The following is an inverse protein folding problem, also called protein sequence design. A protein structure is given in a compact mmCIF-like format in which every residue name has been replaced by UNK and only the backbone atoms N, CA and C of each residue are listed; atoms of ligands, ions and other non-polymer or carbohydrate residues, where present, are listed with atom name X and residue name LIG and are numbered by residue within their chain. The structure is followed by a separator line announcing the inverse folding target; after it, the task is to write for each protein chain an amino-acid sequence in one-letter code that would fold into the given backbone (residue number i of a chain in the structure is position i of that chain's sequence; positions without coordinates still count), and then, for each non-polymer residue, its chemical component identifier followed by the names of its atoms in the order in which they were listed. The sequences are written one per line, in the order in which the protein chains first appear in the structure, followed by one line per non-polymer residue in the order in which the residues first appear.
data_IF_669576787233
#
_entry.id   IF_669576787233
#
_cell.length_a   1.000
_cell.length_b   1.000
_cell.length_c   1.000
_cell.angle_alpha   90.00
_cell.angle_beta   90.00
_cell.angle_gamma   90.00
#
_symmetry.space_group_name_H-M   'P 1'
#
loop_
_entity.id
_entity.type
_entity.pdbx_description
1 polymer ?
#
# COMPACT_ATOMS: atom_id res chain seq x y z
N UNK A 1 -35.24 -52.90 -79.84
CA UNK A 1 -34.82 -52.33 -78.67
C UNK A 1 -35.25 -50.95 -78.18
N UNK A 2 -36.44 -50.68 -77.96
CA UNK A 2 -36.52 -49.52 -77.93
C UNK A 2 -35.23 -48.34 -77.26
N UNK A 3 -35.27 -47.09 -78.19
CA UNK A 3 -33.78 -46.25 -77.24
C UNK A 3 -34.51 -45.56 -76.20
N UNK A 4 -34.18 -45.88 -74.60
CA UNK A 4 -34.84 -45.27 -73.71
C UNK A 4 -34.01 -43.71 -73.86
N UNK A 5 -34.64 -42.81 -73.96
CA UNK A 5 -35.00 -41.09 -74.07
C UNK A 5 -34.82 -40.81 -72.84
N UNK A 6 -33.75 -40.23 -72.41
CA UNK A 6 -33.97 -39.69 -71.10
C UNK A 6 -33.76 -37.70 -71.28
N UNK A 7 -34.31 -37.52 -69.99
CA UNK A 7 -34.55 -36.00 -70.19
C UNK A 7 -33.39 -35.68 -69.62
N UNK A 8 -32.94 -34.35 -69.82
CA UNK A 8 -31.73 -33.53 -68.60
C UNK A 8 -31.72 -33.68 -67.25
N UNK A 9 -33.10 -33.51 -67.11
CA UNK A 9 -32.61 -34.02 -65.24
C UNK A 9 -32.21 -35.32 -64.83
N UNK A 10 -33.33 -36.26 -65.75
CA UNK A 10 -32.37 -37.54 -65.41
C UNK A 10 -31.05 -37.70 -65.35
N UNK A 11 -30.64 -37.38 -66.57
CA UNK A 11 -28.96 -37.82 -66.92
C UNK A 11 -28.10 -36.73 -65.51
N UNK A 12 -28.51 -35.99 -65.28
CA UNK A 12 -27.90 -35.26 -64.40
C UNK A 12 -28.41 -36.00 -62.60
N UNK A 13 -29.59 -36.07 -62.32
CA UNK A 13 -29.61 -37.44 -61.37
C UNK A 13 -29.28 -38.76 -61.42
N UNK A 14 -29.04 -39.20 -62.40
CA UNK A 14 -27.89 -39.97 -62.52
C UNK A 14 -26.94 -39.86 -62.44
N UNK A 15 -26.26 -39.31 -62.94
CA UNK A 15 -24.70 -39.11 -62.67
C UNK A 15 -24.57 -38.13 -61.21
N UNK A 16 -25.20 -37.81 -60.30
CA UNK A 16 -25.20 -37.81 -58.82
C UNK A 16 -25.13 -38.59 -58.00
N UNK A 17 -26.32 -39.83 -58.85
CA UNK A 17 -26.44 -40.86 -57.68
C UNK A 17 -25.47 -42.09 -57.89
N UNK A 18 -24.51 -41.83 -58.95
CA UNK A 18 -23.40 -42.26 -59.38
C UNK A 18 -22.25 -42.10 -58.60
N UNK A 19 -22.10 -40.90 -58.37
CA UNK A 19 -20.70 -40.14 -57.87
C UNK A 19 -21.43 -40.29 -56.29
N UNK A 20 -22.67 -40.08 -55.38
CA UNK A 20 -23.14 -40.02 -54.68
C UNK A 20 -22.84 -41.59 -53.77
N UNK A 21 -22.97 -42.50 -54.61
CA UNK A 21 -22.93 -44.11 -54.65
C UNK A 21 -20.77 -44.63 -54.27
N UNK A 22 -20.42 -43.55 -54.28
CA UNK A 22 -18.91 -44.17 -54.76
C UNK A 22 -18.26 -43.64 -53.41
N UNK A 23 -17.38 -44.52 -52.80
CA UNK A 23 -16.90 -44.52 -51.72
C UNK A 23 -15.82 -43.69 -51.65
N UNK A 24 -14.80 -43.37 -52.57
CA UNK A 24 -13.66 -42.75 -52.87
C UNK A 24 -14.19 -41.44 -52.55
N UNK A 25 -15.18 -40.72 -53.48
CA UNK A 25 -15.98 -39.44 -53.43
C UNK A 25 -17.00 -39.05 -52.24
N UNK A 26 -16.56 -39.81 -51.66
CA UNK A 26 -17.77 -39.58 -50.67
C UNK A 26 -17.15 -39.05 -49.33
N UNK A 27 -15.72 -39.17 -49.33
CA UNK A 27 -15.15 -38.24 -48.12
C UNK A 27 -13.43 -38.44 -48.76
N UNK A 28 -12.97 -37.75 -50.20
CA UNK A 28 -11.81 -37.78 -50.11
C UNK A 28 -10.85 -35.99 -49.50
N UNK A 29 -9.77 -35.99 -49.48
CA UNK A 29 -9.17 -35.12 -49.06
C UNK A 29 -8.23 -34.43 -50.19
N UNK A 30 -8.76 -32.85 -50.96
CA UNK A 30 -7.84 -32.48 -52.49
C UNK A 30 -7.00 -31.93 -51.85
N UNK A 31 -5.73 -31.91 -52.46
CA UNK A 31 -4.91 -30.23 -52.37
C UNK A 31 -4.42 -29.36 -53.37
N UNK A 32 -4.69 -28.14 -53.10
CA UNK A 32 -4.95 -27.40 -53.99
C UNK A 32 -4.49 -26.16 -53.90
N UNK A 33 -4.37 -24.78 -54.68
CA UNK A 33 -4.28 -23.63 -54.79
C UNK A 33 -5.69 -22.92 -54.66
N UNK A 34 -6.13 -22.10 -53.63
CA UNK A 34 -7.72 -21.48 -53.72
C UNK A 34 -7.56 -20.58 -54.74
N UNK A 35 -8.47 -20.53 -55.58
CA UNK A 35 -8.52 -19.09 -56.49
C UNK A 35 -10.13 -18.71 -56.54
N UNK A 36 -10.38 -17.86 -56.99
CA UNK A 36 -11.52 -17.12 -57.07
C UNK A 36 -12.60 -17.30 -55.89
N UNK A 37 -11.62 -16.85 -54.76
CA UNK A 37 -12.52 -17.24 -53.56
C UNK A 37 -13.79 -16.48 -52.89
N UNK A 38 -14.73 -16.47 -53.05
CA UNK A 38 -16.04 -15.34 -52.61
C UNK A 38 -16.91 -15.81 -51.49
N UNK A 39 -17.15 -14.87 -50.79
CA UNK A 39 -17.95 -14.99 -49.55
C UNK A 39 -19.47 -14.73 -49.76
N UNK A 40 -20.60 -15.27 -50.01
CA UNK A 40 -22.11 -14.55 -50.04
C UNK A 40 -22.82 -14.12 -48.83
N UNK A 41 -23.91 -13.43 -49.21
CA UNK A 41 -24.80 -13.38 -48.03
C UNK A 41 -25.55 -14.47 -47.42
N UNK A 42 -25.41 -15.47 -47.66
CA UNK A 42 -25.81 -16.21 -46.82
C UNK A 42 -24.62 -17.03 -46.35
N UNK A 43 -23.57 -16.64 -46.08
CA UNK A 43 -22.53 -17.23 -44.97
C UNK A 43 -21.94 -18.02 -46.01
N UNK A 44 -21.98 -18.66 -46.90
CA UNK A 44 -21.68 -19.86 -48.26
C UNK A 44 -20.37 -19.37 -48.36
N UNK A 45 -18.95 -20.26 -48.93
CA UNK A 45 -17.96 -19.97 -49.23
C UNK A 45 -17.99 -20.58 -50.74
N UNK A 46 -17.58 -19.99 -51.19
CA UNK A 46 -17.09 -20.90 -52.95
C UNK A 46 -16.07 -20.01 -53.74
N UNK A 47 -15.12 -21.21 -53.56
CA UNK A 47 -13.68 -20.94 -54.60
C UNK A 47 -13.58 -21.96 -55.23
N UNK A 48 -12.55 -21.83 -56.08
CA UNK A 48 -11.99 -23.21 -56.73
C UNK A 48 -10.16 -23.56 -56.54
N UNK A 49 -10.70 -24.81 -56.05
CA UNK A 49 -9.27 -25.15 -56.16
C UNK A 49 -8.67 -26.13 -57.35
N UNK A 50 -7.28 -25.34 -57.29
CA UNK A 50 -6.53 -25.43 -58.77
C UNK A 50 -5.39 -26.26 -58.50
N UNK A 51 -5.14 -27.28 -58.93
CA UNK A 51 -3.36 -27.71 -59.26
C UNK A 51 -2.84 -27.30 -60.80
N UNK A 52 -1.15 -28.18 -61.35
CA UNK A 52 -1.31 -27.96 -62.60
C UNK A 52 -1.77 -28.10 -63.77
N UNK A 53 -2.51 -29.06 -63.68
CA UNK A 53 -3.38 -29.89 -64.76
C UNK A 53 -4.74 -29.51 -64.30
N UNK A 54 -5.60 -29.25 -63.38
CA UNK A 54 -7.22 -29.10 -63.46
C UNK A 54 -7.07 -27.92 -62.67
N UNK A 55 -8.58 -27.31 -62.18
CA UNK A 55 -9.32 -27.15 -61.35
C UNK A 55 -10.75 -27.53 -61.28
N UNK A 56 -11.56 -27.53 -59.79
CA UNK A 56 -12.52 -27.89 -59.30
C UNK A 56 -13.04 -27.23 -58.66
N UNK A 57 -14.47 -26.96 -58.74
CA UNK A 57 -15.42 -25.91 -58.02
C UNK A 57 -15.72 -26.66 -56.71
N UNK A 58 -15.32 -25.63 -55.72
CA UNK A 58 -15.88 -26.10 -53.93
C UNK A 58 -16.84 -25.47 -53.27
N UNK A 59 -17.55 -25.83 -52.95
CA UNK A 59 -18.65 -25.11 -51.78
C UNK A 59 -18.58 -25.04 -50.66
N UNK A 60 -17.94 -24.08 -49.70
CA UNK A 60 -18.69 -25.04 -48.32
C UNK A 60 -19.50 -23.89 -47.67
N UNK A 61 -20.54 -24.39 -47.05
CA UNK A 61 -21.69 -24.22 -46.65
C UNK A 61 -21.30 -23.44 -45.24
N UNK A 62 -22.64 -22.87 -44.70
CA UNK A 62 -22.30 -21.50 -43.78
C UNK A 62 -21.57 -22.63 -42.26
N UNK A 63 -22.75 -23.69 -42.29
CA UNK A 63 -22.01 -24.61 -40.58
C UNK A 63 -20.33 -24.55 -40.66
N UNK A 64 -19.83 -25.33 -41.92
CA UNK A 64 -18.61 -25.93 -42.12
C UNK A 64 -17.65 -24.50 -41.93
N UNK A 65 -17.96 -23.74 -42.43
CA UNK A 65 -17.36 -21.96 -43.06
C UNK A 65 -17.73 -21.37 -42.10
N UNK A 66 -18.23 -21.26 -40.59
CA UNK A 66 -18.45 -20.50 -39.38
C UNK A 66 -17.21 -21.26 -38.32
N UNK A 67 -17.32 -22.38 -38.76
CA UNK A 67 -15.91 -23.23 -38.35
C UNK A 67 -14.33 -23.03 -38.14
N UNK A 68 -14.14 -22.11 -39.64
CA UNK A 68 -13.15 -22.18 -39.69
C UNK A 68 -12.40 -20.88 -38.94
N UNK A 69 -11.04 -21.52 -38.40
CA UNK A 69 -10.35 -20.83 -37.55
C UNK A 69 -9.53 -19.70 -37.89
N UNK A 70 -8.94 -19.88 -39.91
CA UNK A 70 -8.39 -18.83 -40.34
C UNK A 70 -9.30 -17.97 -41.48
N UNK A 71 -9.07 -16.73 -42.02
CA UNK A 71 -9.82 -16.87 -43.22
C UNK A 71 -8.95 -17.31 -44.22
N UNK A 72 -9.49 -18.21 -45.42
CA UNK A 72 -9.41 -18.18 -46.53
C UNK A 72 -9.00 -17.03 -47.48
N UNK A 73 -7.85 -17.27 -48.40
CA UNK A 73 -7.39 -16.10 -49.40
C UNK A 73 -6.77 -16.68 -51.19
N UNK A 74 -7.10 -16.00 -51.95
CA UNK A 74 -6.59 -16.49 -53.00
C UNK A 74 -4.98 -16.75 -53.01
N UNK A 75 -4.86 -17.96 -53.59
CA UNK A 75 -3.05 -18.22 -53.43
C UNK A 75 -2.56 -19.45 -52.36
N UNK A 76 -3.79 -19.05 -51.36
CA UNK A 76 -3.37 -20.30 -50.11
C UNK A 76 -3.32 -21.84 -50.70
N UNK A 77 -2.19 -22.26 -50.50
CA UNK A 77 -2.36 -23.90 -50.74
C UNK A 77 -3.03 -24.40 -49.50
N UNK A 78 -4.02 -25.38 -49.58
CA UNK A 78 -5.13 -25.81 -48.92
C UNK A 78 -5.33 -27.62 -49.23
N UNK A 79 -5.45 -28.35 -47.83
CA UNK A 79 -6.05 -29.62 -48.06
C UNK A 79 -7.47 -29.23 -47.84
N UNK A 80 -8.07 -29.48 -48.67
CA UNK A 80 -9.98 -29.52 -48.65
C UNK A 80 -10.37 -30.86 -48.49
N UNK A 81 -10.87 -31.67 -47.42
CA UNK A 81 -11.79 -32.57 -47.16
C UNK A 81 -13.08 -32.37 -47.34
N UNK A 82 -13.84 -32.76 -47.89
CA UNK A 82 -15.30 -33.21 -48.77
C UNK A 82 -16.10 -34.54 -49.45
N UNK A 83 -16.67 -33.98 -50.04
CA UNK A 83 -18.26 -35.37 -51.09
C UNK A 83 -17.24 -34.34 -52.17
N UNK A 84 -17.18 -35.16 -53.41
CA UNK A 84 -17.65 -34.29 -54.71
C UNK A 84 -18.93 -34.94 -55.37
N UNK A 85 -19.45 -34.39 -55.90
CA UNK A 85 -21.21 -34.34 -56.25
C UNK A 85 -21.54 -33.32 -57.67
N UNK A 86 -22.40 -33.97 -58.30
CA UNK A 86 -23.08 -33.23 -58.87
C UNK A 86 -24.49 -32.31 -58.49
N UNK A 87 -24.00 -30.75 -58.81
CA UNK A 87 -25.58 -30.24 -58.60
C UNK A 87 -26.53 -30.36 -59.81
N UNK A 88 -27.59 -30.78 -59.60
CA UNK A 88 -28.54 -31.17 -60.57
C UNK A 88 -29.11 -29.99 -61.71
N UNK A 89 -29.29 -28.80 -61.02
CA UNK A 89 -29.77 -27.79 -61.52
C UNK A 89 -28.97 -27.53 -62.89
N UNK A 90 -27.54 -27.45 -62.81
CA UNK A 90 -26.82 -26.85 -63.57
C UNK A 90 -25.73 -28.04 -64.33
N UNK A 91 -25.84 -29.24 -63.37
CA UNK A 91 -24.69 -30.20 -63.92
C UNK A 91 -23.85 -30.42 -64.06
N UNK A 92 -23.17 -29.62 -63.63
CA UNK A 92 -21.75 -29.41 -62.81
C UNK A 92 -21.65 -29.84 -61.35
N UNK A 93 -20.47 -30.87 -61.90
CA UNK A 93 -19.46 -31.20 -60.54
C UNK A 93 -18.61 -30.05 -59.58
N UNK A 94 -19.18 -30.75 -58.49
CA UNK A 94 -18.54 -29.74 -57.54
C UNK A 94 -18.14 -30.40 -56.36
N UNK A 95 -16.96 -29.97 -55.38
CA UNK A 95 -16.19 -30.75 -53.99
C UNK A 95 -17.27 -30.01 -53.05
N UNK A 96 -17.96 -30.35 -52.15
CA UNK A 96 -18.55 -30.10 -51.27
C UNK A 96 -17.56 -29.96 -50.00
N UNK A 97 -16.93 -28.93 -49.54
CA UNK A 97 -15.85 -29.17 -48.31
C UNK A 97 -16.75 -28.87 -47.42
N UNK A 98 -16.35 -29.95 -46.37
CA UNK A 98 -16.59 -29.82 -45.16
C UNK A 98 -15.66 -29.88 -44.01
N UNK A 99 -14.44 -29.66 -44.86
CA UNK A 99 -13.25 -28.88 -44.02
C UNK A 99 -12.00 -28.54 -44.76
N UNK A 100 -11.47 -27.50 -44.07
CA UNK A 100 -10.46 -27.00 -45.19
C UNK A 100 -9.43 -26.79 -44.10
N UNK A 101 -8.18 -26.93 -44.39
CA UNK A 101 -6.82 -26.01 -43.99
C UNK A 101 -5.91 -26.26 -44.41
N UNK A 102 -5.28 -25.30 -44.04
CA UNK A 102 -4.01 -24.30 -44.83
C UNK A 102 -2.80 -25.69 -45.16
N UNK A 103 -1.98 -26.00 -46.08
CA UNK A 103 -1.08 -26.66 -46.43
C UNK A 103 0.06 -26.12 -45.77
N UNK A 104 0.85 -26.83 -44.66
CA UNK A 104 2.26 -26.24 -43.86
C UNK A 104 2.03 -25.92 -42.68
N UNK A 105 0.85 -25.32 -42.18
CA UNK A 105 0.32 -24.84 -40.89
C UNK A 105 0.36 -26.06 -39.68
N UNK A 106 0.26 -27.38 -40.22
CA UNK A 106 0.74 -28.29 -39.47
C UNK A 106 2.17 -28.76 -38.80
N UNK A 107 2.89 -28.54 -39.74
CA UNK A 107 4.85 -29.32 -39.83
C UNK A 107 4.82 -28.03 -38.56
N UNK A 108 4.59 -27.08 -39.22
CA UNK A 108 5.34 -25.80 -38.02
C UNK A 108 4.56 -25.38 -36.62
N UNK A 109 3.57 -25.99 -36.56
CA UNK A 109 2.66 -26.33 -35.10
C UNK A 109 3.32 -27.10 -34.08
N UNK A 110 3.80 -28.50 -34.92
CA UNK A 110 4.68 -29.68 -34.68
C UNK A 110 5.53 -29.11 -33.97
N UNK A 111 6.69 -28.78 -34.81
CA UNK A 111 7.87 -27.89 -34.69
C UNK A 111 7.94 -27.59 -33.58
N UNK A 112 6.86 -25.96 -33.27
CA UNK A 112 6.66 -25.19 -32.87
C UNK A 112 6.44 -25.77 -30.86
N UNK A 113 5.50 -26.83 -30.74
CA UNK A 113 5.45 -27.60 -29.31
C UNK A 113 6.53 -28.32 -29.23
N UNK A 114 7.26 -29.39 -30.16
CA UNK A 114 8.27 -29.75 -29.69
C UNK A 114 9.29 -29.15 -28.90
N UNK A 115 9.58 -27.53 -30.15
CA UNK A 115 10.55 -27.15 -29.68
C UNK A 115 10.58 -26.67 -28.05
N UNK A 116 9.40 -26.13 -27.98
CA UNK A 116 8.30 -25.28 -26.52
C UNK A 116 8.86 -26.47 -25.45
N UNK A 117 8.33 -27.61 -25.80
CA UNK A 117 8.83 -28.63 -25.00
C UNK A 117 10.04 -28.84 -24.27
N UNK A 118 10.76 -28.73 -25.31
CA UNK A 118 11.95 -28.71 -25.21
C UNK A 118 13.07 -28.03 -24.27
N UNK A 119 12.81 -26.50 -24.93
CA UNK A 119 13.16 -25.49 -24.03
C UNK A 119 12.45 -25.16 -22.85
N UNK A 120 11.15 -25.69 -22.15
CA UNK A 120 10.37 -25.84 -21.05
C UNK A 120 11.49 -26.37 -19.74
N UNK A 121 11.63 -28.09 -20.81
CA UNK A 121 12.51 -28.84 -19.73
C UNK A 121 13.69 -28.36 -19.62
N UNK A 122 14.49 -27.70 -20.60
CA UNK A 122 15.48 -26.93 -20.05
C UNK A 122 15.58 -25.90 -18.99
N UNK A 123 13.99 -25.30 -18.86
CA UNK A 123 14.46 -24.53 -17.83
C UNK A 123 14.68 -22.99 -18.50
N UNK A 124 14.09 -22.44 -19.59
CA UNK A 124 14.35 -21.26 -20.21
C UNK A 124 13.07 -20.89 -20.00
N UNK A 125 12.59 -20.91 -19.49
CA UNK A 125 11.11 -20.13 -19.26
C UNK A 125 10.72 -19.89 -17.85
N UNK A 126 11.72 -20.10 -16.93
CA UNK A 126 11.35 -20.10 -15.61
C UNK A 126 12.11 -18.63 -15.56
N UNK A 127 10.80 -17.71 -14.84
CA UNK A 127 10.69 -16.35 -14.29
C UNK A 127 11.99 -16.38 -13.33
N UNK A 128 12.41 -17.58 -12.79
CA UNK A 128 13.43 -16.76 -11.57
C UNK A 128 14.74 -16.48 -12.45
N UNK A 129 15.01 -16.53 -13.86
CA UNK A 129 15.44 -16.13 -14.91
C UNK A 129 15.68 -14.86 -15.46
N UNK A 130 14.34 -14.44 -15.61
CA UNK A 130 14.33 -13.08 -16.19
C UNK A 130 14.24 -11.67 -15.66
N UNK A 131 15.32 -10.98 -15.99
CA UNK A 131 16.30 -10.03 -15.23
C UNK A 131 15.13 -8.52 -15.16
N UNK A 132 14.67 -7.94 -14.06
CA UNK A 132 13.81 -6.83 -14.01
C UNK A 132 14.42 -5.90 -14.72
N UNK A 133 13.40 -4.93 -15.40
CA UNK A 133 13.65 -3.97 -16.67
C UNK A 133 14.19 -2.22 -15.72
N UNK A 134 14.94 -1.93 -16.70
CA UNK A 134 15.30 -0.44 -15.63
C UNK A 134 14.21 0.44 -15.73
N UNK A 135 13.88 1.22 -14.61
CA UNK A 135 12.63 2.31 -14.17
C UNK A 135 13.07 2.95 -15.38
N UNK A 136 14.29 3.60 -15.52
CA UNK A 136 14.46 4.79 -16.28
C UNK A 136 15.68 4.26 -17.51
N UNK A 137 15.53 3.86 -18.82
CA UNK A 137 16.47 3.14 -19.43
C UNK A 137 17.13 4.60 -19.92
N UNK A 138 18.53 4.74 -19.99
CA UNK A 138 18.97 5.57 -21.07
C UNK A 138 19.06 5.05 -22.26
N UNK A 139 19.32 4.00 -22.24
CA UNK A 139 19.36 3.77 -24.10
C UNK A 139 18.89 2.49 -24.53
N UNK A 140 17.88 2.78 -25.36
CA UNK A 140 17.35 1.44 -25.78
C UNK A 140 17.27 1.02 -27.05
N UNK A 141 17.90 -0.18 -27.20
CA UNK A 141 18.22 -0.76 -28.55
C UNK A 141 16.94 -1.59 -28.66
N UNK A 142 16.57 -1.18 -30.22
CA UNK A 142 15.75 -2.28 -31.01
C UNK A 142 16.09 -2.24 -32.01
N UNK A 143 15.68 -4.26 -31.88
CA UNK A 143 16.06 -5.00 -33.10
C UNK A 143 15.27 -5.42 -33.89
N UNK A 144 14.75 -5.06 -35.23
CA UNK A 144 13.36 -4.78 -35.87
C UNK A 144 14.16 -4.52 -37.08
N UNK A 145 13.05 -4.33 -38.20
CA UNK A 145 13.11 -4.33 -39.51
C UNK A 145 13.20 -2.34 -39.45
N UNK A 146 14.03 -1.51 -40.52
CA UNK A 146 14.03 -0.32 -40.40
C UNK A 146 13.03 -0.07 -41.33
N UNK A 147 12.47 -1.02 -41.89
CA UNK A 147 11.00 -0.93 -43.07
C UNK A 147 9.88 -0.90 -42.11
N UNK A 148 8.72 -0.36 -42.10
CA UNK A 148 7.57 -0.78 -41.34
C UNK A 148 7.05 -0.10 -40.49
N UNK A 149 5.80 0.37 -40.06
CA UNK A 149 4.75 1.00 -38.95
C UNK A 149 4.80 1.02 -37.49
N UNK A 150 5.86 -0.04 -37.37
CA UNK A 150 6.17 -0.45 -35.95
C UNK A 150 7.30 -0.41 -35.38
N UNK A 151 8.16 0.57 -36.27
CA UNK A 151 9.26 0.93 -36.08
C UNK A 151 9.26 2.51 -35.28
N UNK A 152 8.13 3.37 -36.46
CA UNK A 152 7.76 4.84 -36.47
C UNK A 152 6.85 4.39 -35.11
N UNK A 153 6.05 3.73 -34.88
CA UNK A 153 5.21 3.70 -33.70
C UNK A 153 5.60 4.01 -32.63
N UNK A 154 6.58 2.93 -32.50
CA UNK A 154 7.28 3.08 -30.98
C UNK A 154 8.69 4.22 -30.68
N UNK A 155 9.18 4.63 -32.09
CA UNK A 155 9.79 6.01 -31.70
C UNK A 155 9.24 7.25 -31.38
N UNK A 156 7.69 7.18 -31.97
CA UNK A 156 6.77 7.96 -31.40
C UNK A 156 6.49 8.19 -29.77
N UNK A 157 6.31 6.66 -29.56
CA UNK A 157 5.20 6.26 -28.47
C UNK A 157 7.07 6.96 -27.44
N UNK A 158 8.05 6.44 -27.88
CA UNK A 158 9.25 6.79 -26.54
C UNK A 158 9.34 8.10 -26.57
N UNK A 159 9.56 8.83 -27.93
CA UNK A 159 9.63 9.88 -27.37
C UNK A 159 8.49 11.04 -26.76
N UNK A 160 7.44 10.63 -27.13
CA UNK A 160 6.07 10.78 -26.20
C UNK A 160 6.03 10.79 -24.97
N UNK A 161 6.48 9.70 -24.64
CA UNK A 161 6.34 9.38 -23.17
C UNK A 161 7.53 9.42 -22.16
N UNK A 162 9.05 9.25 -23.09
CA UNK A 162 10.11 9.47 -22.08
C UNK A 162 11.42 9.92 -23.32
N UNK A 163 11.43 11.28 -23.29
CA UNK A 163 12.20 11.51 -24.75
C UNK A 163 13.77 12.13 -24.08
N UNK A 164 13.98 11.40 -22.41
CA UNK A 164 15.42 11.67 -22.24
C UNK A 164 15.98 10.14 -22.83
N UNK A 165 15.70 9.07 -23.46
CA UNK A 165 16.31 7.75 -23.46
C UNK A 165 15.84 8.11 -25.06
N UNK A 166 17.72 7.46 -25.07
CA UNK A 166 18.50 7.38 -26.64
C UNK A 166 17.68 6.13 -27.53
N UNK A 167 17.32 6.33 -28.17
CA UNK A 167 17.02 5.00 -29.01
C UNK A 167 17.92 4.24 -30.21
N UNK A 168 18.63 3.61 -30.40
CA UNK A 168 19.29 2.87 -31.31
C UNK A 168 18.79 1.44 -32.14
N UNK A 169 18.71 2.27 -33.26
CA UNK A 169 17.91 0.96 -33.63
C UNK A 169 18.76 0.10 -34.52
N UNK A 170 19.06 -1.14 -34.69
CA UNK A 170 19.59 -2.04 -34.95
C UNK A 170 18.78 -2.84 -36.33
N UNK A 171 18.77 -2.33 -37.24
CA UNK A 171 18.01 -2.90 -38.33
C UNK A 171 18.29 -4.57 -38.39
N UNK A 172 17.19 -5.50 -38.52
CA UNK A 172 17.43 -6.65 -39.47
C UNK A 172 16.38 -7.28 -39.83
N UNK A 173 16.33 -8.24 -40.63
CA UNK A 173 15.21 -9.22 -41.04
C UNK A 173 14.69 -10.00 -40.11
N UNK A 174 12.82 -9.27 -40.28
CA UNK A 174 12.21 -10.23 -39.07
C UNK A 174 11.32 -11.60 -39.81
N UNK A 175 11.41 -11.54 -41.24
CA UNK A 175 10.74 -12.61 -41.85
C UNK A 175 11.79 -13.42 -42.73
N UNK A 176 11.17 -14.60 -43.29
CA UNK A 176 12.56 -15.86 -44.17
C UNK A 176 13.52 -16.12 -43.53
N UNK A 177 14.03 -16.98 -43.60
CA UNK A 177 15.29 -17.71 -43.52
C UNK A 177 16.47 -17.30 -42.86
N UNK A 178 16.52 -16.50 -43.36
CA UNK A 178 18.04 -15.24 -42.67
C UNK A 178 17.38 -15.10 -41.62
N UNK A 179 16.27 -14.28 -41.19
CA UNK A 179 16.21 -13.39 -39.94
C UNK A 179 16.41 -14.10 -38.57
N UNK A 180 16.79 -15.54 -38.48
CA UNK A 180 16.64 -15.83 -36.74
C UNK A 180 18.19 -15.34 -37.27
N UNK A 181 19.20 -15.96 -37.68
CA UNK A 181 20.85 -15.89 -37.83
C UNK A 181 21.01 -14.28 -37.59
N UNK A 182 20.51 -12.82 -37.91
CA UNK A 182 20.36 -11.47 -37.51
C UNK A 182 19.89 -11.10 -36.74
N UNK A 183 18.38 -11.70 -35.69
CA UNK A 183 17.78 -11.28 -34.92
C UNK A 183 19.04 -11.87 -33.84
N UNK A 184 19.33 -12.87 -33.56
CA UNK A 184 20.61 -13.52 -32.74
C UNK A 184 21.75 -12.57 -32.76
N UNK A 185 22.22 -12.59 -34.33
CA UNK A 185 23.43 -11.54 -34.54
C UNK A 185 23.43 -10.26 -33.86
N UNK A 186 21.89 -9.48 -33.78
CA UNK A 186 21.74 -8.09 -33.08
C UNK A 186 21.78 -8.12 -31.66
N UNK A 187 21.15 -9.27 -31.33
CA UNK A 187 21.40 -9.32 -29.87
C UNK A 187 22.51 -9.60 -28.94
N UNK A 188 23.30 -10.47 -29.40
CA UNK A 188 24.90 -10.85 -29.40
C UNK A 188 25.74 -9.54 -29.09
N UNK A 189 25.22 -8.46 -30.61
CA UNK A 189 25.97 -7.56 -30.54
C UNK A 189 25.80 -6.27 -29.84
N UNK A 190 24.83 -6.47 -28.86
CA UNK A 190 24.09 -5.21 -28.42
C UNK A 190 25.06 -5.91 -26.60
N UNK A 191 24.67 -6.87 -26.79
CA UNK A 191 25.23 -7.27 -25.50
C UNK A 191 26.84 -7.61 -24.95
N UNK A 192 27.38 -7.52 -26.15
CA UNK A 192 29.00 -7.50 -26.06
C UNK A 192 29.86 -6.70 -26.25
N UNK A 193 28.91 -5.07 -26.92
CA UNK A 193 29.43 -3.86 -26.84
C UNK A 193 28.64 -3.29 -25.67
N UNK A 194 27.85 -3.62 -24.92
CA UNK A 194 26.60 -2.86 -23.89
C UNK A 194 26.56 -1.35 -24.16
N UNK A 195 25.76 -1.53 -25.32
CA UNK A 195 25.04 -0.29 -26.17
C UNK A 195 23.87 0.52 -25.38
N UNK A 196 23.03 -0.61 -25.45
CA UNK A 196 21.92 -0.40 -24.54
C UNK A 196 21.64 -1.29 -23.21
N UNK A 197 20.55 -0.23 -22.30
CA UNK A 197 20.22 -0.56 -21.05
C UNK A 197 19.12 -1.39 -21.18
N UNK A 198 18.87 -2.11 -22.38
CA UNK A 198 17.46 -2.63 -22.25
C UNK A 198 16.66 -2.46 -24.15
N UNK A 199 16.77 -3.98 -24.51
CA UNK A 199 16.35 -4.13 -25.72
C UNK A 199 14.84 -4.44 -25.95
N UNK A 200 14.64 -4.23 -27.47
CA UNK A 200 13.10 -4.23 -27.91
C UNK A 200 13.22 -5.50 -28.76
N UNK A 201 12.88 -6.28 -29.60
CA UNK A 201 12.19 -7.14 -30.18
C UNK A 201 11.52 -7.25 -30.85
N UNK A 202 11.47 -7.52 -32.28
CA UNK A 202 9.40 -7.82 -32.29
C UNK A 202 9.23 -7.67 -33.48
N UNK A 203 8.30 -7.57 -34.53
CA UNK A 203 7.42 -7.47 -35.89
C UNK A 203 6.55 -6.50 -35.62
N UNK A 204 5.67 -5.99 -36.74
CA UNK A 204 4.75 -5.80 -36.14
C UNK A 204 3.25 -6.32 -37.15
N UNK A 205 2.80 -6.88 -36.77
CA UNK A 205 1.44 -8.15 -37.66
C UNK A 205 2.59 -8.95 -38.48
N UNK A 206 1.46 -9.95 -38.73
CA UNK A 206 1.73 -11.08 -39.65
C UNK A 206 1.02 -12.93 -39.30
N UNK A 207 1.36 -13.47 -40.57
CA UNK A 207 0.85 -14.84 -40.39
C UNK A 207 1.84 -15.56 -39.44
N UNK A 208 1.40 -16.56 -39.15
CA UNK A 208 2.16 -17.76 -38.36
C UNK A 208 3.60 -17.91 -38.73
N UNK A 209 3.63 -18.03 -40.53
CA UNK A 209 4.77 -18.36 -40.96
C UNK A 209 5.54 -17.20 -41.26
N UNK A 210 4.90 -16.27 -40.93
CA UNK A 210 5.76 -14.68 -40.54
C UNK A 210 6.41 -14.27 -39.43
N UNK A 211 5.50 -14.62 -38.62
CA UNK A 211 6.28 -15.36 -36.88
C UNK A 211 7.95 -15.87 -36.76
N UNK A 212 7.48 -17.11 -37.63
CA UNK A 212 8.20 -18.11 -37.34
C UNK A 212 9.56 -17.97 -36.94
N UNK A 213 10.21 -16.72 -37.70
CA UNK A 213 11.73 -16.64 -37.64
C UNK A 213 12.05 -16.34 -35.86
N UNK A 214 11.02 -15.47 -34.69
CA UNK A 214 10.82 -15.72 -33.00
C UNK A 214 10.45 -17.23 -32.90
N UNK A 215 10.10 -18.16 -33.75
CA UNK A 215 10.16 -19.39 -33.01
C UNK A 215 11.43 -20.43 -33.45
N UNK A 216 12.84 -19.48 -33.85
CA UNK A 216 14.22 -20.44 -33.82
C UNK A 216 14.53 -20.29 -32.11
N UNK A 217 15.16 -21.64 -32.13
CA UNK A 217 16.17 -22.22 -31.25
C UNK A 217 17.28 -21.09 -30.79
N UNK A 218 17.95 -20.55 -32.00
CA UNK A 218 18.98 -19.70 -31.89
C UNK A 218 18.69 -18.34 -31.24
N UNK A 219 17.54 -17.68 -31.87
CA UNK A 219 16.61 -16.81 -31.04
C UNK A 219 16.41 -16.92 -29.52
N UNK A 220 15.74 -17.42 -29.47
CA UNK A 220 15.74 -17.93 -28.13
C UNK A 220 16.51 -18.44 -26.81
N UNK A 221 17.62 -19.03 -27.15
CA UNK A 221 18.91 -19.35 -26.65
C UNK A 221 19.37 -17.80 -26.70
N UNK A 222 19.79 -16.88 -27.49
CA UNK A 222 20.30 -15.83 -27.21
C UNK A 222 19.83 -14.84 -26.56
N UNK A 223 18.44 -14.94 -26.32
CA UNK A 223 17.36 -13.95 -25.41
C UNK A 223 18.13 -14.24 -24.08
N UNK A 224 18.02 -15.81 -23.96
CA UNK A 224 17.76 -16.03 -22.36
C UNK A 224 19.72 -16.15 -22.01
N UNK A 225 20.76 -15.96 -22.79
CA UNK A 225 21.95 -15.78 -22.54
C UNK A 225 22.57 -14.34 -22.29
N UNK A 226 21.17 -13.23 -22.56
CA UNK A 226 21.18 -11.94 -22.63
C UNK A 226 21.39 -11.29 -21.18
N UNK A 227 22.48 -10.44 -20.78
CA UNK A 227 22.38 -9.90 -19.92
C UNK A 227 21.83 -8.29 -19.87
N UNK A 228 21.39 -7.97 -21.00
CA UNK A 228 20.51 -7.00 -20.90
C UNK A 228 19.18 -7.49 -20.93
N UNK A 229 18.17 -7.08 -20.51
CA UNK A 229 17.02 -7.50 -20.51
C UNK A 229 16.00 -6.90 -21.85
N UNK A 230 15.69 -7.96 -21.98
CA UNK A 230 14.92 -8.58 -23.37
C UNK A 230 13.37 -8.10 -23.34
N UNK A 231 12.92 -7.31 -24.14
CA UNK A 231 10.99 -7.40 -23.95
C UNK A 231 11.02 -8.22 -25.57
N UNK A 232 10.16 -8.47 -25.78
CA UNK A 232 9.20 -9.64 -26.98
C UNK A 232 8.01 -8.98 -26.81
N UNK A 233 8.25 -8.29 -28.17
CA UNK A 233 6.83 -7.66 -28.88
C UNK A 233 6.22 -8.11 -30.37
N UNK A 234 6.61 -9.95 -30.44
CA UNK A 234 5.92 -10.23 -31.68
C UNK A 234 4.74 -10.71 -31.55
N UNK A 235 4.30 -11.36 -31.13
CA UNK A 235 2.37 -12.08 -30.86
C UNK A 235 1.50 -11.46 -30.31
N UNK A 236 0.33 -10.75 -30.95
CA UNK A 236 -0.95 -10.93 -31.19
C UNK A 236 -1.48 -11.62 -30.00
N UNK A 237 -2.65 -11.84 -29.03
CA UNK A 237 -2.94 -12.80 -28.64
C UNK A 237 -3.49 -13.49 -29.85
N UNK A 238 -4.19 -15.08 -30.34
CA UNK A 238 -3.68 -15.96 -29.22
C UNK A 238 -2.28 -16.67 -29.84
N UNK A 239 -0.98 -15.66 -31.19
CA UNK A 239 -0.35 -16.18 -31.58
C UNK A 239 1.46 -15.90 -31.12
N UNK A 240 1.31 -16.63 -29.60
CA UNK A 240 2.43 -16.69 -28.53
C UNK A 240 3.97 -17.23 -29.04
N UNK A 241 5.09 -16.67 -29.21
CA UNK A 241 5.95 -17.38 -30.17
C UNK A 241 7.21 -17.86 -28.75
N UNK A 242 8.14 -18.63 -29.20
CA UNK A 242 9.34 -18.99 -28.07
C UNK A 242 10.01 -17.89 -27.83
N UNK A 243 10.01 -16.90 -28.02
CA UNK A 243 10.84 -15.47 -28.04
C UNK A 243 9.99 -14.90 -27.10
N UNK A 244 8.61 -15.01 -27.17
CA UNK A 244 7.44 -14.45 -26.07
C UNK A 244 7.61 -14.69 -24.69
N UNK A 245 7.73 -16.23 -24.53
CA UNK A 245 8.04 -17.61 -23.64
C UNK A 245 9.71 -16.79 -22.87
N UNK A 246 10.80 -16.85 -23.54
CA UNK A 246 12.12 -16.70 -22.84
C UNK A 246 12.62 -15.27 -22.82
N UNK A 247 11.29 -14.64 -23.19
CA UNK A 247 12.07 -13.12 -23.16
C UNK A 247 11.59 -12.60 -21.75
N UNK A 248 12.33 -11.43 -21.11
CA UNK A 248 12.04 -11.13 -19.63
C UNK A 248 10.99 -10.56 -19.65
N UNK A 249 10.07 -9.95 -20.56
CA UNK A 249 8.83 -8.84 -20.72
C UNK A 249 8.71 -9.61 -21.88
N UNK A 250 7.46 -10.14 -21.88
CA UNK A 250 6.36 -9.99 -23.28
C UNK A 250 5.38 -8.58 -23.26
N UNK A 251 5.39 -7.96 -24.22
CA UNK A 251 4.65 -6.78 -24.86
C UNK A 251 3.61 -7.53 -26.06
N UNK A 252 2.47 -7.27 -25.89
CA UNK A 252 1.10 -7.59 -26.59
C UNK A 252 1.14 -6.97 -28.43
N UNK A 253 1.93 -6.04 -28.28
CA UNK A 253 2.66 -5.35 -29.90
C UNK A 253 3.69 -4.38 -29.46
N UNK A 254 4.17 -4.18 -30.77
CA UNK A 254 5.92 -3.34 -30.60
C UNK A 254 4.78 -1.64 -29.88
N UNK A 255 4.28 -1.36 -30.47
CA UNK A 255 3.65 0.02 -29.71
C UNK A 255 3.46 -0.23 -28.27
N UNK A 256 2.90 -1.46 -27.61
CA UNK A 256 2.88 -1.87 -26.34
C UNK A 256 4.29 -1.96 -25.66
N UNK A 257 5.37 -1.99 -26.31
CA UNK A 257 6.78 -2.87 -25.98
C UNK A 257 7.38 -1.40 -25.64
N UNK A 258 7.15 -0.39 -26.58
CA UNK A 258 7.55 0.63 -26.47
C UNK A 258 6.94 1.49 -25.21
N UNK A 259 5.82 1.32 -24.78
CA UNK A 259 4.88 2.16 -23.67
C UNK A 259 5.58 1.25 -22.22
N UNK A 260 5.84 0.31 -22.36
CA UNK A 260 6.07 -0.45 -20.92
C UNK A 260 7.43 -0.41 -20.55
N UNK A 261 8.48 -0.17 -21.76
CA UNK A 261 9.89 -0.09 -21.92
C UNK A 261 10.01 1.40 -20.73
N UNK A 262 9.43 2.06 -20.87
CA UNK A 262 9.52 3.62 -20.26
C UNK A 262 8.28 4.21 -19.52
N UNK A 263 9.04 4.99 -18.24
CA UNK A 263 7.95 5.84 -17.54
C UNK A 263 7.42 7.01 -18.45
N UNK A 264 6.11 7.23 -18.03
CA UNK A 264 5.63 8.55 -18.44
C UNK A 264 6.34 10.07 -17.73
N UNK A 265 6.43 10.84 -18.85
CA UNK A 265 7.23 12.25 -18.43
C UNK A 265 5.69 12.90 -18.00
N UNK A 266 4.39 13.12 -18.01
CA UNK A 266 3.91 13.46 -16.97
C UNK A 266 3.41 13.34 -15.70
N UNK A 267 3.40 11.60 -15.40
CA UNK A 267 3.37 11.22 -14.09
C UNK A 267 4.96 12.02 -13.78
N UNK A 268 6.01 11.72 -13.63
CA UNK A 268 7.17 12.17 -13.68
C UNK A 268 7.30 13.42 -13.14
N UNK A 269 6.99 14.48 -14.09
CA UNK A 269 6.59 16.18 -13.66
C UNK A 269 5.35 16.42 -12.52
N UNK A 270 4.37 15.74 -12.47
CA UNK A 270 3.56 15.75 -11.37
C UNK A 270 3.80 15.43 -10.11
N UNK A 271 4.51 14.02 -10.40
CA UNK A 271 5.60 13.75 -8.86
C UNK A 271 6.50 14.76 -8.67
N UNK A 272 7.23 15.40 -9.45
CA UNK A 272 8.17 16.19 -8.94
C UNK A 272 7.21 17.92 -8.79
N UNK A 273 6.61 18.13 -9.25
CA UNK A 273 5.74 19.07 -8.51
C UNK A 273 5.04 18.69 -7.15
N UNK A 274 4.51 17.97 -6.99
CA UNK A 274 3.80 17.29 -5.77
C UNK A 274 5.21 17.15 -4.52
N UNK A 275 6.73 16.88 -4.86
CA UNK A 275 7.60 16.84 -4.21
C UNK A 275 8.30 18.22 -3.69
N UNK A 276 7.87 19.39 -4.78
CA UNK A 276 8.46 20.77 -4.44
C UNK A 276 7.44 21.53 -3.51
N UNK A 277 5.91 21.25 -3.96
CA UNK A 277 5.05 21.96 -3.40
C UNK A 277 4.90 21.44 -1.71
N UNK A 278 5.35 20.15 -1.52
CA UNK A 278 5.71 19.76 -0.45
C UNK A 278 6.67 19.86 0.75
N UNK A 279 7.95 20.21 -0.33
CA UNK A 279 8.46 20.81 0.33
C UNK A 279 8.76 22.60 0.63
N UNK A 280 8.20 22.90 -0.09
CA UNK A 280 7.99 24.55 0.35
C UNK A 280 6.93 24.64 1.28
N UNK A 281 5.68 23.72 1.64
CA UNK A 281 5.13 24.31 2.16
C UNK A 281 5.73 23.13 3.74
N UNK A 282 6.60 22.73 3.87
CA UNK A 282 7.66 22.25 5.12
C UNK A 282 8.48 23.18 5.32
N UNK A 283 9.11 23.81 4.98
CA UNK A 283 10.01 25.19 5.06
C UNK A 283 9.28 26.45 5.33
N UNK A 284 7.85 26.40 4.45
CA UNK A 284 7.47 27.22 5.32
C UNK A 284 6.71 27.75 6.60
N UNK A 285 6.46 26.21 7.28
CA UNK A 285 5.87 26.08 8.48
C UNK A 285 7.06 26.11 9.48
N UNK A 286 8.25 25.38 8.96
CA UNK A 286 9.21 25.75 9.49
C UNK A 286 9.91 26.69 9.96
N UNK A 287 9.72 27.96 8.64
CA UNK A 287 10.44 29.13 9.53
C UNK A 287 8.86 30.14 10.09
N UNK A 288 8.04 29.75 9.79
CA UNK A 288 6.83 30.19 10.62
C UNK A 288 7.16 29.64 12.28
N UNK A 289 7.67 28.49 12.40
CA UNK A 289 7.79 28.21 13.61
C UNK A 289 9.00 29.20 14.34
N UNK A 290 10.06 28.94 13.60
CA UNK A 290 11.05 29.78 13.95
C UNK A 290 10.72 31.10 14.32
N UNK A 291 10.18 32.03 13.19
CA UNK A 291 9.75 33.12 13.72
C UNK A 291 8.89 33.80 14.60
N UNK A 292 7.93 32.55 15.06
CA UNK A 292 6.91 32.49 16.45
C UNK A 292 8.17 32.17 17.77
N UNK A 293 8.77 31.32 17.75
CA UNK A 293 9.63 31.39 18.52
C UNK A 293 10.60 32.62 18.86
N UNK A 294 10.89 33.09 17.89
CA UNK A 294 12.26 34.27 18.12
C UNK A 294 11.68 35.21 18.76
N UNK A 295 9.81 35.48 17.42
CA UNK A 295 9.02 36.49 18.60
C UNK A 295 8.68 35.88 20.51
N UNK A 296 8.60 35.18 20.79
CA UNK A 296 8.40 35.14 22.12
C UNK A 296 9.38 34.88 23.16
N UNK A 297 10.58 34.59 22.58
CA UNK A 297 11.91 34.62 23.22
C UNK A 297 12.08 36.77 23.62
N UNK A 298 11.63 37.25 22.21
CA UNK A 298 11.84 38.90 22.36
C UNK A 298 11.04 39.25 23.05
N UNK A 299 9.77 38.70 22.71
CA UNK A 299 8.53 38.88 23.75
C UNK A 299 8.31 38.64 25.22
N UNK A 300 9.73 37.81 25.67
CA UNK A 300 9.56 36.63 26.93
C UNK A 300 9.84 37.85 28.04
N UNK A 301 8.99 38.34 29.17
CA UNK A 301 9.14 39.27 29.88
C UNK A 301 10.38 39.32 30.95
N UNK A 302 11.17 38.10 31.23
CA UNK A 302 12.48 38.31 31.60
C UNK A 302 13.33 38.73 30.75
N UNK A 303 13.30 38.90 29.20
CA UNK A 303 14.40 39.83 28.39
C UNK A 303 14.40 41.34 28.63
N UNK A 304 12.42 41.15 28.69
CA UNK A 304 12.36 42.79 28.60
C UNK A 304 12.41 43.77 29.78
N UNK A 305 12.07 43.06 30.92
CA UNK A 305 12.17 44.01 32.25
C UNK A 305 12.89 42.84 33.23
N UNK A 306 13.91 42.54 33.39
CA UNK A 306 14.45 41.55 34.22
C UNK A 306 14.47 41.99 35.67
N UNK A 307 14.56 43.18 36.29
CA UNK A 307 14.10 44.30 36.85
C UNK A 307 12.93 44.02 37.70
N UNK A 308 12.22 43.85 36.95
CA UNK A 308 10.44 44.04 37.35
C UNK A 308 10.43 42.53 37.96
N UNK A 309 10.69 41.55 37.43
CA UNK A 309 10.41 40.15 38.01
C UNK A 309 11.19 40.19 39.55
N UNK A 310 12.09 41.08 39.15
CA UNK A 310 13.35 40.89 40.36
C UNK A 310 12.57 41.62 41.51
N UNK A 311 11.78 42.65 41.57
CA UNK A 311 11.02 43.81 42.27
C UNK A 311 9.94 43.48 42.81
N UNK A 312 9.17 42.06 41.65
CA UNK A 312 8.05 41.31 42.52
C UNK A 312 8.75 40.18 43.68
N UNK A 313 9.40 39.80 43.12
CA UNK A 313 10.16 38.62 44.31
C UNK A 313 10.38 39.28 45.39
N UNK A 314 11.38 40.52 45.09
CA UNK A 314 11.56 41.20 46.65
C UNK A 314 10.06 41.90 47.43
N UNK A 315 9.37 42.21 46.58
CA UNK A 315 7.65 42.35 47.28
C UNK A 315 7.34 41.35 48.06
N UNK A 316 6.84 40.69 47.43
CA UNK A 316 6.70 39.15 48.13
C UNK A 316 7.80 38.27 49.18
N UNK A 317 8.87 38.67 49.04
CA UNK A 317 9.66 38.72 50.46
C UNK A 317 9.54 38.92 51.87
N UNK A 318 9.29 40.88 51.12
CA UNK A 318 9.04 41.49 52.01
C UNK A 318 7.84 40.96 53.13
N UNK A 319 6.61 40.76 51.97
CA UNK A 319 5.62 39.98 52.61
C UNK A 319 5.78 39.34 53.96
N UNK A 320 6.54 38.34 53.09
CA UNK A 320 6.44 36.53 53.80
C UNK A 320 7.28 37.11 55.18
N UNK A 321 8.57 37.94 55.31
CA UNK A 321 9.05 38.55 55.97
C UNK A 321 8.05 39.01 57.71
N UNK A 322 7.50 40.04 56.93
CA UNK A 322 6.77 40.65 57.63
C UNK A 322 5.62 39.49 58.39
N UNK A 323 4.91 38.78 57.78
CA UNK A 323 3.91 37.36 58.02
C UNK A 323 4.99 36.89 59.04
N UNK A 324 6.20 36.25 58.92
CA UNK A 324 6.77 35.86 59.72
C UNK A 324 7.29 36.11 61.01
N UNK A 325 7.60 37.75 61.25
CA UNK A 325 8.24 38.60 61.99
C UNK A 325 6.43 38.56 63.38
N UNK A 326 5.31 38.92 62.20
CA UNK A 326 3.98 38.70 62.78
C UNK A 326 3.77 37.42 63.30
N UNK A 327 4.07 36.32 63.28
CA UNK A 327 3.50 34.61 63.88
C UNK A 327 4.46 35.06 64.96
N UNK A 328 5.86 35.14 64.53
CA UNK A 328 6.49 35.33 65.92
C UNK A 328 6.53 35.69 67.15
N UNK A 329 6.32 37.10 66.87
CA UNK A 329 5.47 38.04 67.76
C UNK A 329 4.49 37.37 68.54
N UNK A 330 2.97 36.94 67.82
CA UNK A 330 2.00 36.82 68.42
C UNK A 330 2.18 35.17 69.11
N UNK A 331 3.71 34.34 68.88
CA UNK A 331 3.73 33.35 69.55
C UNK A 331 4.50 33.49 70.61
N UNK A 332 5.54 34.21 70.87
CA UNK A 332 6.58 35.13 71.89
C UNK A 332 4.94 35.50 72.78
N UNK A 333 4.52 36.30 72.65
CA UNK A 333 3.18 37.09 73.72
C UNK A 333 2.62 35.62 74.16
N UNK A 334 1.52 35.07 72.92
CA UNK A 334 1.08 33.74 74.02
C UNK A 334 1.60 32.42 75.06
N UNK A 335 2.77 32.61 74.93
CA UNK A 335 3.68 31.91 75.61
C UNK A 335 4.03 32.55 76.68
N UNK A 336 4.54 34.33 76.79
CA UNK A 336 4.76 34.87 77.65
C UNK A 336 2.93 35.17 78.51
N UNK A 337 1.82 34.61 77.78
CA UNK A 337 0.93 35.27 78.53
C UNK A 337 0.57 33.50 79.47
N UNK A 338 1.15 32.63 78.62
CA UNK A 338 0.62 31.26 79.56
C UNK A 338 1.94 31.04 80.45
N UNK A 339 2.89 31.62 80.45
CA UNK A 339 4.04 31.94 81.58
C UNK A 339 3.75 32.37 82.58
N UNK A 340 3.19 33.76 82.43
CA UNK A 340 2.18 34.57 83.43
C UNK A 340 0.74 33.65 84.36
N UNK A 341 0.03 33.23 83.51
CA UNK A 341 -0.58 32.54 84.32
C UNK A 341 -0.55 31.13 84.90
N UNK A 342 0.17 31.01 84.61
CA UNK A 342 1.37 29.73 85.39
C UNK A 342 1.33 29.82 86.62
N UNK A 343 2.28 31.51 86.58
CA UNK A 343 2.91 31.53 87.98
C UNK A 343 1.85 32.02 88.97
N UNK A 344 1.23 32.86 88.11
CA UNK A 344 -0.18 33.29 89.20
C UNK A 344 -0.83 32.10 89.76
N UNK A 345 -1.16 31.31 88.91
CA UNK A 345 -1.88 29.47 89.43
C UNK A 345 -1.02 29.36 90.78
N UNK A 346 0.05 29.53 90.25
CA UNK A 346 0.96 28.69 91.59
C UNK A 346 1.40 29.52 92.86
N UNK A 347 1.30 31.14 92.18
CA UNK A 347 1.13 32.08 93.25
C UNK A 347 -0.32 31.63 94.19
N UNK A 348 -1.21 31.53 93.66
CA UNK A 348 -2.56 31.69 94.44
C UNK A 348 -2.90 30.03 95.31
N UNK A 349 -1.84 29.50 95.19
CA UNK A 349 -2.00 27.72 95.88
C UNK A 349 -1.21 27.82 96.87
N UNK A 350 -0.17 28.96 97.31
CA UNK A 350 0.49 28.80 97.80
C UNK A 350 0.13 29.38 99.70
N UNK A 351 -0.02 28.17 100.48
CA UNK A 351 -0.65 28.66 102.39
C UNK A 351 -0.20 29.49 102.95
N UNK A 352 1.26 30.12 102.66
CA UNK A 352 1.79 31.03 103.24
C UNK A 352 1.05 32.55 102.59
N UNK A 353 0.91 32.79 101.26
CA UNK A 353 0.45 33.78 100.62
C UNK A 353 -1.31 34.24 101.14
N UNK A 354 -2.12 33.26 101.33
CA UNK A 354 -3.16 32.76 102.49
C UNK A 354 -2.80 33.32 103.65
N UNK A 355 -1.72 33.36 104.54
CA UNK A 355 -1.54 33.61 105.74
C UNK A 355 -1.07 34.95 105.73
N UNK A 356 -0.55 35.07 104.49
CA UNK A 356 -0.57 36.73 104.50
C UNK A 356 -1.53 37.61 103.94
N UNK A 357 -2.60 36.96 103.86
CA UNK A 357 -3.37 38.31 103.53
C UNK A 357 -4.13 38.62 105.32
N UNK A 358 -3.57 37.83 105.96
CA UNK A 358 -4.42 38.22 107.35
C UNK A 358 -5.10 37.19 108.37
N UNK A 359 -5.79 35.78 107.00
CA UNK A 359 -5.73 35.17 107.67
C UNK A 359 -5.06 34.37 108.65
N UNK A 360 -5.64 33.38 109.50
CA UNK A 360 -5.08 32.66 110.22
C UNK A 360 -5.59 31.01 110.07
N UNK A 361 -4.74 30.26 110.17
CA UNK A 361 -4.81 28.97 110.59
C UNK A 361 -4.93 28.58 112.16
N UNK A 362 -6.00 28.06 112.39
CA UNK A 362 -6.48 27.11 114.12
C UNK A 362 -6.00 25.87 113.99
N UNK A 363 -5.53 25.68 114.50
CA UNK A 363 -5.56 24.19 115.46
C UNK A 363 -6.30 23.41 116.65
N UNK A 364 -6.25 22.39 116.69
CA UNK A 364 -6.09 21.62 117.93
C UNK A 364 -5.26 21.41 118.73
N UNK A 365 -5.39 20.65 119.72
CA UNK A 365 -3.99 20.04 120.67
C UNK A 365 -3.34 18.56 119.49
N UNK A 366 -3.81 18.35 118.76
CA UNK A 366 -3.55 17.34 118.16
C UNK A 366 -2.62 17.87 116.63
N UNK A 367 -2.64 19.19 116.77
CA UNK A 367 -2.47 19.32 115.10
C UNK A 367 -3.72 19.90 114.10
N UNK A 368 -4.55 18.90 114.19
CA UNK A 368 -5.96 18.90 113.39
C UNK A 368 -6.39 20.52 112.72
N UNK A 369 -6.26 21.13 111.79
CA UNK A 369 -6.68 22.10 111.26
C UNK A 369 -8.04 22.30 111.57
N UNK A 370 -8.74 23.07 112.62
CA UNK A 370 -10.19 23.31 112.83
C UNK A 370 -10.49 24.15 111.45
N UNK A 371 -11.99 23.74 111.23
CA UNK A 371 -12.57 24.72 110.04
C UNK A 371 -14.28 24.96 110.56
N UNK A 372 -14.35 24.45 111.74
CA UNK A 372 -15.50 24.48 112.12
C UNK A 372 -15.14 24.85 113.84
N UNK A 373 -16.36 25.60 114.81
CA UNK A 373 -16.98 25.95 115.88
C UNK A 373 -16.89 24.67 116.70
N UNK A 374 -18.28 24.03 116.19
CA UNK A 374 -18.28 23.05 116.92
C UNK A 374 -17.76 22.07 117.19
N UNK A 375 -16.57 21.54 116.88
CA UNK A 375 -15.28 20.41 117.16
C UNK A 375 -14.55 21.07 118.78
N UNK A 376 -14.62 22.03 119.08
CA UNK A 376 -13.52 22.46 120.34
C UNK A 376 -14.97 22.68 121.94
N UNK A 377 -14.34 22.81 122.64
CA UNK A 377 -15.34 22.82 123.44
C UNK A 377 -14.62 24.18 124.55
N UNK A 378 -15.26 24.51 125.26
CA UNK A 378 -14.58 25.95 126.59
C UNK A 378 -14.36 25.11 127.11
N UNK A 379 -12.77 25.58 127.28
CA UNK A 379 -11.91 24.86 127.85
C UNK A 379 -10.81 24.86 126.97
N UNK A 380 -11.15 24.22 126.32
CA UNK A 380 -9.93 23.85 124.87
C UNK A 380 -8.34 24.71 124.61
N UNK A 381 -7.48 24.65 124.71
CA UNK A 381 -6.16 24.71 124.16
C UNK A 381 -6.59 24.89 122.09
N UNK A 382 -5.93 25.87 121.69
CA UNK A 382 -5.86 26.06 120.55
C UNK A 382 -4.49 26.54 120.16
N UNK A 383 -3.99 26.32 118.57
CA UNK A 383 -3.00 26.82 118.48
C UNK A 383 -3.22 27.65 117.05
N UNK A 384 -3.27 28.72 117.02
CA UNK A 384 -3.28 29.75 116.00
C UNK A 384 -2.39 30.81 115.62
N UNK A 385 -1.91 29.59 114.46
CA UNK A 385 -0.94 30.25 113.28
C UNK A 385 -1.38 31.47 112.71
N UNK A 386 -0.38 32.00 112.80
CA UNK A 386 -0.62 33.87 111.32
C UNK A 386 0.35 33.77 110.64
N UNK A 387 0.78 34.38 110.19
CA UNK A 387 1.77 35.01 108.89
C UNK A 387 3.48 35.00 109.76
N UNK A 388 3.44 34.81 110.39
CA UNK A 388 4.58 35.10 111.89
C UNK A 388 4.62 34.82 113.29
N UNK A 389 4.41 33.52 113.42
CA UNK A 389 4.62 32.70 114.89
C UNK A 389 3.30 32.41 115.25
N UNK A 390 2.92 31.83 116.06
CA UNK A 390 1.95 30.96 116.37
C UNK A 390 1.49 31.42 118.14
N UNK A 391 0.42 31.89 118.17
CA UNK A 391 -0.07 32.13 119.49
C UNK A 391 -1.23 30.95 119.99
N UNK A 392 -1.29 30.46 121.22
CA UNK A 392 -1.88 29.85 121.93
C UNK A 392 -3.10 30.85 122.51
N UNK A 393 -4.61 30.08 122.22
CA UNK A 393 -5.62 30.72 122.93
C UNK A 393 -6.22 29.55 123.62
N UNK A 394 -7.30 29.97 124.56
CA UNK A 394 -8.22 28.80 125.20
C UNK A 394 -9.43 29.68 124.57
N UNK A 395 -10.11 28.00 124.60
CA UNK A 395 -11.58 28.59 123.88
C UNK A 395 -12.36 29.27 125.34
N UNK A 396 -13.14 30.55 125.38
CA UNK A 396 -13.52 30.94 126.20
C UNK A 396 -15.29 31.02 126.35
N UNK A 397 -15.89 30.44 125.15
CA UNK A 397 -17.17 30.02 124.69
C UNK A 397 -17.11 29.82 123.50
N UNK A 398 -17.99 28.87 122.69
CA UNK A 398 -18.16 28.13 121.67
C UNK A 398 -19.69 28.77 121.50
N UNK A 399 -20.24 29.84 120.86
CA UNK A 399 -21.09 29.86 119.78
C UNK A 399 -21.32 29.06 118.76
N UNK A 400 -22.33 27.86 118.20
CA UNK A 400 -22.24 27.43 117.48
C UNK A 400 -22.88 28.19 116.52
N UNK A 401 -22.44 28.38 115.75
CA UNK A 401 -23.01 29.12 113.90
C UNK A 401 -23.81 28.31 113.59
N UNK A 402 -25.13 28.39 113.30
CA UNK A 402 -25.93 27.87 112.77
C UNK A 402 -25.51 28.68 110.80
N UNK A 403 -25.07 27.63 110.55
CA UNK A 403 -24.83 27.95 108.68
C UNK A 403 -26.56 28.02 108.39
N UNK A 404 -26.90 29.04 108.23
CA UNK A 404 -28.12 29.50 107.40
C UNK A 404 -28.28 28.90 106.06
N UNK A 405 -28.65 27.86 105.62
CA UNK A 405 -29.39 28.55 104.60
C UNK A 405 -30.45 28.06 104.49
N UNK A 406 -30.93 28.83 104.57
CA UNK A 406 -32.65 29.46 104.16
C UNK A 406 -32.48 29.93 102.90
N UNK A 407 -33.55 29.09 101.85
CA UNK A 407 -34.20 29.60 101.17
C UNK A 407 -34.97 30.29 101.19
N UNK A 408 -34.52 31.77 100.12
CA UNK A 408 -35.72 32.81 99.48
C UNK A 408 -34.59 33.28 97.98
N UNK A 409 -35.04 32.78 96.97
CA UNK A 409 -36.10 32.80 96.08
C UNK A 409 -36.91 34.64 95.57
N UNK A 410 -36.86 34.98 94.30
CA UNK A 410 -37.89 36.29 93.51
C UNK A 410 -36.90 37.64 93.89
N UNK A 411 -37.05 38.44 93.02
CA UNK A 411 -37.25 38.60 91.69
C UNK A 411 -37.08 39.89 91.31
N UNK A 412 -36.14 40.35 90.02
CA UNK A 412 -36.40 41.42 88.99
C UNK A 412 -35.92 41.46 88.11
#
# INVERSE_FOLDING_TARGET
MEQKIFNVSEVNQYLKSLLDADRLLAGLTVRGEISNYKVYPSGHHYFSLKDSGGAIRCVMFRGPASALRFRPENGMQVLATGRVTVFPRDGAYQLYCERLTPEGVGDLYVAFEQLKEKLYKEGLFDPAHKLPLPVFPKRIAIVTSAAGAAIHDMLRILGKRYPLTKVILLPVRVQGAEAPAEIAGAIRYVNRHQIADLIITGRGGGSMEDLWAFNDERVARMIYLSQIPVISAVGHEPDVTISDFVADLRAATPSNAAELAVPDQGELRERISGLLSRLHQAETKRLKLWRQQAERLRDARVLQSPKNYLEDRRVLLDHQLSRLESAVKQQLLRKNQGYVRARTALEAMSPLLVLGRGYSMTRDRQGRVLTDAAAVKPGDQLTISLRRGQVEAQVLRTEGGSDGTGTEEHDL
#
